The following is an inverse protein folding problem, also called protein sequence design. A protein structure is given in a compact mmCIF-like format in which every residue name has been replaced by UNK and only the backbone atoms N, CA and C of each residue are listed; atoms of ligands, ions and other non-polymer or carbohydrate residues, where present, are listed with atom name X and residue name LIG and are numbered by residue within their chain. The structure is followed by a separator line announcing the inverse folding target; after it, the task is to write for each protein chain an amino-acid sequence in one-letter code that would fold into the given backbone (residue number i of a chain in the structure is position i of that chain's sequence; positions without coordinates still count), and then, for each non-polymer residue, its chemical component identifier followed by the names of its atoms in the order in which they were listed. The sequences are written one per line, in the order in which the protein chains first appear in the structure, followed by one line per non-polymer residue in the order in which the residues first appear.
data_IF_977426284068
#
_entry.id   IF_977426284068
#
_cell.length_a   1.000
_cell.length_b   1.000
_cell.length_c   1.000
_cell.angle_alpha   90.00
_cell.angle_beta   90.00
_cell.angle_gamma   90.00
#
_symmetry.space_group_name_H-M   'P 1'
#
loop_
_entity.id
_entity.type
_entity.pdbx_description
1 polymer ?
#
# COMPACT_ATOMS: atom_id res chain seq x y z
N UNK A 1 -10.35 5.36 19.33
CA UNK A 1 -9.79 5.15 17.84
C UNK A 1 -8.31 4.64 17.82
N UNK A 2 -8.28 3.55 16.70
CA UNK A 2 -7.19 2.68 16.61
C UNK A 2 -6.25 3.70 15.81
N UNK A 3 -5.12 3.41 15.76
CA UNK A 3 -4.31 4.65 14.95
C UNK A 3 -4.53 4.01 13.81
N UNK A 4 -4.89 4.65 12.35
CA UNK A 4 -4.38 3.99 11.03
C UNK A 4 -3.74 4.54 10.38
N UNK A 5 -2.96 3.63 9.70
CA UNK A 5 -1.80 4.09 9.03
C UNK A 5 -2.04 3.06 7.64
N UNK A 6 -1.54 3.62 7.10
CA UNK A 6 -1.36 3.11 5.42
C UNK A 6 -0.11 3.46 4.39
N UNK A 7 0.46 2.45 3.83
CA UNK A 7 1.27 2.35 3.05
C UNK A 7 1.14 2.10 1.91
N UNK A 8 1.46 2.68 0.91
CA UNK A 8 1.25 2.91 -0.94
C UNK A 8 2.59 3.38 -1.93
N UNK A 9 2.13 2.74 -3.16
CA UNK A 9 3.55 3.32 -3.86
C UNK A 9 3.80 2.14 -5.14
N UNK A 10 4.78 2.11 -5.50
CA UNK A 10 5.33 1.42 -7.07
C UNK A 10 5.99 -0.19 -6.30
N UNK A 11 5.68 -1.08 -6.32
CA UNK A 11 6.61 -2.06 -5.98
C UNK A 11 8.03 -1.79 -6.09
N UNK A 12 8.86 -2.92 -5.27
CA UNK A 12 10.03 -2.44 -4.86
C UNK A 12 10.17 -0.70 -3.92
N UNK A 13 9.39 -0.11 -4.20
CA UNK A 13 9.95 1.45 -3.14
C UNK A 13 9.77 1.11 -1.90
N UNK A 14 10.26 0.01 -1.45
CA UNK A 14 10.30 -0.15 -0.42
C UNK A 14 9.22 -0.32 1.42
N UNK A 15 7.65 -0.71 0.96
CA UNK A 15 6.95 -0.59 1.54
C UNK A 15 7.18 -1.42 2.62
N UNK A 16 7.48 -2.21 2.80
CA UNK A 16 7.77 -3.50 3.60
C UNK A 16 8.56 -3.16 4.75
N UNK A 17 9.77 -2.64 4.11
CA UNK A 17 10.90 -1.99 5.09
C UNK A 17 10.10 -0.85 5.81
N UNK A 18 9.09 -0.08 5.46
CA UNK A 18 8.68 1.04 6.14
C UNK A 18 7.38 0.36 7.51
N UNK A 19 6.31 -0.51 7.09
CA UNK A 19 5.92 -0.66 7.86
C UNK A 19 6.49 -1.34 9.11
N UNK A 20 7.27 -2.37 8.45
CA UNK A 20 8.19 -2.79 9.62
C UNK A 20 8.74 -2.07 10.70
N UNK A 21 9.82 -0.70 10.38
CA UNK A 21 9.98 -0.20 10.94
C UNK A 21 9.01 0.76 11.94
N UNK A 22 7.98 1.07 11.28
CA UNK A 22 6.80 1.74 11.87
C UNK A 22 6.11 0.93 13.49
N UNK A 23 5.63 0.05 12.59
CA UNK A 23 5.34 -1.39 13.65
C UNK A 23 6.13 -1.51 15.05
N UNK A 24 7.59 -1.53 14.86
CA UNK A 24 8.80 -1.87 15.55
C UNK A 24 8.75 -0.11 16.61
N UNK A 25 8.45 0.78 16.06
CA UNK A 25 8.29 1.89 17.19
C UNK A 25 6.98 2.08 17.53
N UNK A 26 6.02 1.54 17.41
CA UNK A 26 4.57 1.41 17.81
C UNK A 26 5.00 0.17 19.05
N UNK A 27 5.63 -0.77 19.33
CA UNK A 27 5.43 -2.07 19.54
C UNK A 27 5.89 -1.61 20.77
N UNK A 28 7.77 -0.79 20.51
CA UNK A 28 8.85 -0.79 21.57
C UNK A 28 7.86 0.39 22.81
N UNK A 29 6.52 1.13 22.30
CA UNK A 29 5.70 1.93 22.90
C UNK A 29 4.68 0.97 23.35
N UNK A 30 5.14 -0.22 23.96
CA UNK A 30 3.57 -0.94 24.53
C UNK A 30 2.75 -1.24 23.81
N UNK A 31 1.98 -0.82 22.51
CA UNK A 31 0.96 -0.65 21.80
C UNK A 31 1.44 -1.93 20.92
N UNK A 32 0.03 -2.43 20.89
CA UNK A 32 -0.70 -3.42 20.19
C UNK A 32 -0.89 -3.46 18.76
N UNK A 33 0.03 -3.69 17.73
CA UNK A 33 0.07 -3.53 16.27
C UNK A 33 -0.39 -4.54 15.40
N UNK A 34 -1.08 -4.41 13.93
CA UNK A 34 -1.85 -5.01 13.39
C UNK A 34 -1.59 -4.85 11.84
N UNK A 35 -0.92 -6.03 10.73
CA UNK A 35 0.01 -5.31 9.95
C UNK A 35 -1.13 -6.19 8.91
N UNK A 36 -1.43 -5.52 8.10
CA UNK A 36 -1.98 -6.08 6.64
C UNK A 36 -1.41 -6.05 5.54
N UNK A 37 -0.80 -6.78 4.65
CA UNK A 37 -0.02 -6.38 3.61
C UNK A 37 -1.22 -7.26 2.41
N UNK A 38 -1.64 -6.51 1.34
CA UNK A 38 -2.39 -6.78 0.42
C UNK A 38 -1.87 -7.33 -0.92
N UNK A 39 -1.97 -8.22 -1.43
CA UNK A 39 -2.98 -9.35 -1.18
C UNK A 39 -2.61 -9.92 -0.18
N UNK A 40 -3.30 -10.47 0.79
CA UNK A 40 -3.39 -11.45 1.91
C UNK A 40 -3.27 -13.29 1.71
N UNK A 41 -2.57 -13.79 2.32
CA UNK A 41 -2.26 -15.18 2.11
C UNK A 41 -3.27 -15.99 3.08
N UNK A 42 -3.80 -15.47 4.00
CA UNK A 42 -4.26 -15.92 4.80
C UNK A 42 -6.28 -15.95 4.54
N UNK A 43 -6.51 -15.20 3.12
CA UNK A 43 -7.75 -15.94 3.01
C UNK A 43 -7.70 -16.24 1.27
N UNK A 44 -9.28 -16.51 0.67
CA UNK A 44 -9.46 -17.30 -0.52
C UNK A 44 -9.36 -16.16 -1.46
N UNK A 45 -9.40 -14.80 -0.76
CA UNK A 45 -9.54 -13.93 -2.05
C UNK A 45 -8.25 -13.44 -2.33
N UNK A 46 -7.72 -13.03 -1.36
CA UNK A 46 -5.59 -12.27 -1.41
C UNK A 46 -4.96 -13.49 -2.32
N UNK A 47 -5.66 -15.08 -1.98
CA UNK A 47 -4.66 -15.76 -2.70
C UNK A 47 -5.32 -15.88 -3.76
N UNK A 48 -6.28 -16.00 -4.26
CA UNK A 48 -6.76 -15.71 -5.78
C UNK A 48 -6.12 -14.28 -6.85
N UNK A 49 -5.99 -13.28 -5.65
CA UNK A 49 -5.39 -11.99 -6.54
C UNK A 49 -4.00 -12.58 -7.01
N UNK A 50 -3.56 -13.30 -5.72
CA UNK A 50 -2.11 -13.46 -5.62
C UNK A 50 -1.46 -14.44 -7.48
N UNK A 51 -2.39 -15.67 -7.40
CA UNK A 51 -2.70 -16.42 -8.68
C UNK A 51 -2.66 -15.84 -9.80
N UNK A 52 -3.89 -14.75 -9.97
CA UNK A 52 -4.07 -13.81 -10.89
C UNK A 52 -2.77 -12.98 -11.35
N UNK A 53 -2.13 -12.36 -10.30
CA UNK A 53 -1.22 -11.71 -10.89
C UNK A 53 0.01 -12.54 -11.52
N UNK A 54 0.36 -13.83 -10.81
CA UNK A 54 1.62 -14.19 -11.86
C UNK A 54 1.10 -14.74 -13.28
N UNK A 55 -0.49 -14.58 -13.73
CA UNK A 55 -0.46 -14.74 -15.04
C UNK A 55 -0.66 -13.46 -15.96
N UNK A 56 -0.35 -13.45 -17.11
CA UNK A 56 -0.64 -12.12 -18.33
C UNK A 56 -1.92 -12.45 -18.74
N UNK A 57 -1.86 -11.22 -19.19
CA UNK A 57 -3.68 -10.50 -19.69
C UNK A 57 -4.82 -10.04 -19.30
N UNK A 58 -5.78 -9.37 -20.27
CA UNK A 58 -6.33 -8.24 -19.27
C UNK A 58 -7.80 -8.95 -18.40
N UNK A 59 -7.91 -10.48 -18.78
CA UNK A 59 -8.93 -10.82 -17.89
C UNK A 59 -8.34 -11.60 -16.19
N UNK A 60 -6.58 -11.89 -16.62
CA UNK A 60 -6.09 -12.28 -15.57
C UNK A 60 -5.86 -10.51 -14.39
N UNK A 61 -5.37 -9.62 -15.02
CA UNK A 61 -5.70 -8.22 -14.32
C UNK A 61 -7.04 -7.66 -13.97
N UNK A 62 -8.19 -7.92 -14.78
CA UNK A 62 -9.15 -7.66 -13.70
C UNK A 62 -10.04 -8.54 -12.72
N UNK A 63 -9.25 -9.90 -12.66
CA UNK A 63 -9.37 -10.85 -11.79
C UNK A 63 -8.66 -10.75 -10.49
N UNK A 64 -7.13 -9.87 -10.71
CA UNK A 64 -6.86 -9.75 -9.64
C UNK A 64 -7.15 -8.59 -8.92
N UNK A 65 -7.30 -7.38 -9.76
CA UNK A 65 -7.92 -5.97 -9.21
C UNK A 65 -9.16 -6.33 -8.25
N UNK A 66 -10.28 -7.33 -8.92
CA UNK A 66 -11.23 -7.49 -8.23
C UNK A 66 -11.10 -8.60 -6.70
N UNK A 67 -10.08 -9.49 -7.20
CA UNK A 67 -10.10 -10.19 -5.69
C UNK A 67 -9.13 -9.59 -4.90
N UNK A 68 -8.48 -8.33 -5.31
CA UNK A 68 -6.97 -7.60 -3.89
C UNK A 68 -8.57 -6.94 -3.31
N UNK A 69 -9.60 -5.86 -4.48
CA UNK A 69 -10.46 -4.83 -4.06
C UNK A 69 -11.52 -6.03 -2.36
N UNK A 70 -11.89 -7.06 -2.70
CA UNK A 70 -12.61 -8.17 -1.78
C UNK A 70 -11.62 -8.33 -0.76
N UNK A 71 -10.59 -8.40 -1.08
CA UNK A 71 -9.56 -8.72 0.29
C UNK A 71 -9.61 -7.61 1.11
N UNK A 72 -9.44 -6.38 0.73
CA UNK A 72 -9.27 -5.26 1.13
C UNK A 72 -10.51 -5.23 2.10
N UNK A 73 -11.17 -4.86 1.39
CA UNK A 73 -12.63 -4.62 2.15
C UNK A 73 -13.07 -5.33 3.08
N UNK A 74 -12.63 -6.85 3.26
CA UNK A 74 -12.71 -8.14 4.10
C UNK A 74 -11.76 -7.17 4.79
N UNK A 75 -10.35 -6.76 5.11
CA UNK A 75 -9.13 -6.70 6.34
C UNK A 75 -10.17 -5.47 6.81
N UNK A 76 -10.42 -4.21 5.98
CA UNK A 76 -11.18 -3.42 6.60
C UNK A 76 -12.60 -3.38 7.58
N UNK A 77 -13.09 -4.19 6.98
CA UNK A 77 -14.46 -5.10 8.12
C UNK A 77 -13.88 -5.67 9.40
N UNK A 78 -12.75 -6.73 8.94
CA UNK A 78 -12.01 -7.57 10.17
C UNK A 78 -11.44 -6.58 10.83
N UNK A 79 -10.83 -5.95 10.76
CA UNK A 79 -9.31 -5.46 11.44
C UNK A 79 -9.55 -3.50 11.72
N UNK A 80 -10.05 -2.32 10.87
CA UNK A 80 -10.53 -1.28 11.01
C UNK A 80 -11.03 -0.90 12.37
N UNK A 81 -12.68 -1.91 12.21
CA UNK A 81 -13.84 -2.13 13.13
C UNK A 81 -13.14 -2.96 14.41
N UNK A 82 -12.07 -3.28 14.67
CA UNK A 82 -11.64 -4.25 15.76
C UNK A 82 -10.94 -2.71 17.35
N UNK A 83 -11.64 -3.13 17.76
CA UNK A 83 -10.89 -2.17 19.06
C UNK A 83 -9.86 -2.90 20.17
N UNK A 84 -9.36 -4.23 20.09
CA UNK A 84 -8.16 -5.07 20.19
C UNK A 84 -6.78 -4.50 19.99
N UNK A 85 -6.92 -3.95 19.10
CA UNK A 85 -5.87 -3.27 17.99
C UNK A 85 -5.46 -1.96 18.60
N UNK A 86 -3.96 -1.12 19.12
CA UNK A 86 -4.12 0.16 19.01
C UNK A 86 -3.42 0.68 17.62
N UNK A 87 -2.87 -0.03 16.58
CA UNK A 87 -2.53 0.44 15.68
C UNK A 87 -2.70 -0.31 14.55
N UNK A 88 -3.27 -0.12 13.55
CA UNK A 88 -3.65 -0.90 12.56
C UNK A 88 -2.86 -0.32 11.10
N UNK A 89 -1.79 -1.24 10.37
CA UNK A 89 -1.03 -1.14 9.09
C UNK A 89 -1.11 -1.29 8.06
N UNK A 90 -1.58 -0.44 7.17
CA UNK A 90 -2.17 -1.06 5.60
C UNK A 90 -0.99 -1.35 4.91
N UNK A 91 -0.52 -2.42 4.23
CA UNK A 91 0.68 -1.91 3.21
C UNK A 91 -0.27 -2.69 1.89
N UNK A 92 -0.64 -1.65 0.62
CA UNK A 92 -0.62 -1.60 -0.42
C UNK A 92 -2.64 -1.57 -0.14
N UNK A 93 -2.97 -0.38 -0.47
CA UNK A 93 -4.67 -0.28 -0.10
C UNK A 93 -5.27 0.24 -1.35
N UNK A 94 -5.07 1.47 -1.76
CA UNK A 94 -6.19 2.12 -2.70
C UNK A 94 -5.05 2.44 -4.09
N UNK A 95 -4.29 2.84 -3.93
CA UNK A 95 -3.65 2.58 -5.14
C UNK A 95 -3.43 1.28 -6.42
N UNK A 96 -3.43 0.43 -5.39
CA UNK A 96 -3.85 -1.00 -6.65
C UNK A 96 -4.99 -0.71 -7.63
N UNK A 97 -5.60 0.54 -7.56
CA UNK A 97 -6.39 1.22 -9.08
C UNK A 97 -5.62 1.54 -9.80
N UNK A 98 -4.48 1.98 -9.61
CA UNK A 98 -3.63 2.89 -10.88
C UNK A 98 -3.15 1.50 -11.90
N UNK A 99 -3.02 0.41 -11.71
CA UNK A 99 -3.22 -0.78 -12.44
C UNK A 99 -4.34 -1.04 -13.15
N UNK A 100 -5.69 -0.17 -12.96
CA UNK A 100 -6.73 -0.45 -13.97
C UNK A 100 -6.51 0.48 -15.18
N UNK A 101 -7.03 0.09 -16.30
CA UNK A 101 -6.85 1.44 -17.65
C UNK A 101 -7.49 2.80 -16.79
N UNK A 102 -6.65 3.73 -17.90
CA UNK A 102 -6.82 5.16 -17.72
C UNK A 102 -8.37 5.38 -17.17
N UNK A 103 -9.36 5.04 -18.04
CA UNK A 103 -10.71 5.53 -18.00
C UNK A 103 -11.21 5.01 -17.19
N UNK A 104 -11.33 3.99 -16.36
CA UNK A 104 -11.78 3.10 -14.91
C UNK A 104 -10.83 3.17 -14.05
N UNK A 105 -10.03 3.50 -13.72
CA UNK A 105 -8.73 4.01 -12.66
C UNK A 105 -9.47 5.32 -11.69
N UNK A 106 -9.85 6.04 -12.46
CA UNK A 106 -9.93 7.37 -11.57
C UNK A 106 -11.43 7.55 -11.50
N UNK A 107 -12.66 6.42 -11.96
CA UNK A 107 -13.88 6.33 -11.40
C UNK A 107 -13.72 5.02 -10.20
N UNK A 108 -12.92 4.39 -10.38
CA UNK A 108 -12.97 3.25 -9.59
C UNK A 108 -12.14 3.82 -8.20
N UNK A 109 -11.31 4.63 -8.63
CA UNK A 109 -10.84 5.49 -7.31
C UNK A 109 -11.58 6.25 -6.56
N UNK A 110 -12.18 6.94 -7.54
CA UNK A 110 -13.43 8.43 -6.32
C UNK A 110 -14.27 7.16 -5.53
N UNK A 111 -14.32 5.66 -6.46
CA UNK A 111 -15.99 5.14 -5.50
C UNK A 111 -15.11 4.78 -3.89
N UNK A 112 -13.66 3.90 -4.45
CA UNK A 112 -12.97 3.25 -3.23
C UNK A 112 -12.74 4.53 -2.23
N UNK A 113 -12.07 5.74 -2.68
CA UNK A 113 -11.47 6.48 -1.60
C UNK A 113 -12.77 7.38 -1.01
N UNK A 114 -13.98 7.45 -1.37
CA UNK A 114 -15.15 7.59 -0.59
C UNK A 114 -15.84 6.61 0.40
N UNK A 115 -15.81 5.15 -0.08
CA UNK A 115 -16.11 3.83 0.60
C UNK A 115 -15.13 3.31 2.07
N UNK A 116 -13.77 3.70 1.41
CA UNK A 116 -12.68 2.99 2.65
C UNK A 116 -12.33 4.44 3.48
N UNK A 117 -12.39 3.83 4.23
CA UNK A 117 -11.21 4.23 5.84
C UNK A 117 -10.21 5.46 5.09
N UNK A 118 -10.06 6.50 5.68
CA UNK A 118 -8.90 7.70 5.89
C UNK A 118 -7.68 7.54 6.66
N UNK A 119 -7.13 8.47 6.45
CA UNK A 119 -6.55 8.84 8.02
C UNK A 119 -5.74 9.64 7.59
N UNK A 120 -4.98 10.21 8.29
CA UNK A 120 -3.65 11.65 8.36
C UNK A 120 -2.65 10.88 8.17
N UNK A 121 -2.65 9.68 8.12
CA UNK A 121 -1.10 8.46 8.28
C UNK A 121 -0.92 7.93 7.00
N UNK A 122 -1.73 8.15 5.83
CA UNK A 122 -1.68 7.77 4.38
C UNK A 122 -0.30 7.83 3.76
N UNK A 123 0.79 6.98 3.33
CA UNK A 123 1.96 7.70 2.87
C UNK A 123 1.85 6.95 1.34
N UNK A 124 2.29 7.76 0.35
CA UNK A 124 2.60 7.94 -0.92
C UNK A 124 4.30 7.35 -1.24
N UNK A 125 5.00 6.29 -1.11
CA UNK A 125 6.26 5.96 -1.24
C UNK A 125 6.66 6.31 -2.88
N UNK A 126 7.14 7.52 -2.93
CA UNK A 126 7.32 7.86 -4.39
C UNK A 126 8.90 7.53 -4.62
N UNK A 127 9.20 6.11 -5.21
CA UNK A 127 10.11 5.99 -5.77
C UNK A 127 10.15 5.72 -7.24
N UNK A 128 11.65 6.47 -8.03
CA UNK A 128 11.74 6.29 -9.69
C UNK A 128 11.48 5.32 -9.76
N UNK A 129 10.81 5.06 -11.17
CA UNK A 129 10.80 3.41 -11.94
C UNK A 129 12.18 2.61 -12.10
N UNK A 130 13.11 3.57 -12.33
CA UNK A 130 14.57 2.58 -12.84
C UNK A 130 15.04 2.31 -11.09
N UNK A 131 15.14 3.46 -10.29
CA UNK A 131 15.32 2.50 -8.57
C UNK A 131 14.21 1.53 -8.34
N UNK A 132 12.97 1.73 -8.79
CA UNK A 132 12.29 0.31 -8.31
C UNK A 132 12.27 -1.09 -8.86
N UNK A 133 12.61 -0.70 -10.59
CA UNK A 133 12.85 -1.87 -11.42
C UNK A 133 14.38 -2.26 -10.94
N UNK A 134 15.00 -1.87 -10.27
CA UNK A 134 16.35 -2.55 -9.85
C UNK A 134 16.57 -3.16 -8.41
N UNK A 135 15.51 -2.83 -7.62
CA UNK A 135 14.81 -3.32 -6.30
C UNK A 135 15.02 -4.41 -6.81
N UNK A 136 13.33 -4.30 -7.34
CA UNK A 136 12.58 -6.12 -7.79
C UNK A 136 14.08 -6.84 -8.53
N UNK A 137 14.57 -6.71 -9.27
CA UNK A 137 15.47 -7.84 -9.64
C UNK A 137 16.79 -7.83 -8.43
N UNK A 138 16.83 -7.37 -7.41
CA UNK A 138 17.69 -7.52 -6.41
C UNK A 138 17.21 -8.29 -5.98
N UNK A 139 15.86 -9.28 -6.08
CA UNK A 139 15.50 -9.81 -5.04
C UNK A 139 14.86 -11.18 -5.22
N UNK A 140 15.47 -12.02 -6.64
CA UNK A 140 15.41 -13.30 -7.12
C UNK A 140 14.24 -13.64 -6.71
N UNK A 141 13.12 -13.29 -6.39
CA UNK A 141 11.82 -13.47 -6.96
C UNK A 141 10.88 -14.19 -8.11
N UNK A 142 10.05 -14.68 -8.39
CA UNK A 142 9.65 -14.68 -9.35
C UNK A 142 8.70 -13.24 -10.45
N UNK A 143 8.83 -12.98 -11.36
CA UNK A 143 8.64 -11.63 -11.87
C UNK A 143 6.93 -11.51 -12.10
N UNK A 144 6.02 -10.60 -11.15
CA UNK A 144 4.91 -10.29 -11.25
C UNK A 144 4.44 -9.45 -12.46
N UNK A 145 3.03 -9.25 -12.68
CA UNK A 145 2.55 -8.55 -13.93
C UNK A 145 3.04 -6.93 -13.40
N UNK A 146 3.19 -6.15 -14.40
CA UNK A 146 4.11 -4.93 -14.31
C UNK A 146 5.34 -4.54 -13.27
N UNK A 147 6.01 -5.69 -13.48
CA UNK A 147 7.42 -5.69 -12.73
C UNK A 147 8.48 -4.92 -14.42
N UNK A 148 8.32 -4.31 -15.12
CA UNK A 148 9.08 -4.13 -16.01
C UNK A 148 8.94 -2.57 -16.58
N UNK A 149 9.53 -1.90 -16.93
CA UNK A 149 9.95 -0.17 -16.68
C UNK A 149 9.14 0.59 -17.09
N UNK A 150 8.57 -0.06 -18.46
CA UNK A 150 7.52 0.43 -19.07
C UNK A 150 6.37 0.80 -18.20
N UNK A 151 5.69 -0.84 -17.31
CA UNK A 151 5.08 -0.27 -16.63
C UNK A 151 5.02 0.35 -15.44
N UNK A 152 5.85 0.23 -14.67
CA UNK A 152 6.51 0.85 -13.52
C UNK A 152 5.73 2.54 -13.98
N UNK A 153 6.52 3.31 -15.14
CA UNK A 153 6.35 4.43 -15.09
C UNK A 153 4.66 5.07 -15.82
N UNK A 154 4.22 3.97 -16.16
CA UNK A 154 2.64 4.18 -16.46
C UNK A 154 2.16 4.20 -15.18
N UNK A 155 2.33 3.43 -14.47
CA UNK A 155 1.52 3.03 -12.82
C UNK A 155 1.84 4.15 -12.22
N UNK A 156 3.28 4.69 -11.72
CA UNK A 156 3.32 6.22 -11.53
C UNK A 156 3.32 7.17 -11.84
N UNK A 157 2.48 7.63 -13.25
CA UNK A 157 2.28 8.38 -14.03
C UNK A 157 0.33 8.59 -12.83
N UNK A 158 -0.31 7.14 -13.29
CA UNK A 158 -1.86 7.36 -12.65
C UNK A 158 -1.62 7.97 -10.75
N UNK A 159 -0.66 7.24 -10.24
CA UNK A 159 -0.67 7.62 -8.93
C UNK A 159 -0.74 9.19 -8.64
N UNK A 160 -0.33 9.83 -9.37
CA UNK A 160 -0.13 11.50 -8.89
C UNK A 160 -1.64 11.87 -9.19
N UNK A 161 -2.68 11.73 -9.64
CA UNK A 161 -4.09 11.91 -9.83
C UNK A 161 -4.82 11.65 -8.41
N UNK A 162 -4.12 10.47 -7.48
CA UNK A 162 -5.17 9.89 -6.47
C UNK A 162 -4.06 10.44 -5.07
N UNK A 163 -2.84 10.48 -5.38
CA UNK A 163 -2.03 10.94 -4.00
C UNK A 163 -2.49 12.49 -3.60
N UNK A 164 -3.30 13.29 -3.94
CA UNK A 164 -3.01 14.51 -3.34
C UNK A 164 -3.95 14.51 -2.02
N UNK A 165 -4.44 13.77 -1.20
CA UNK A 165 -4.77 13.42 0.08
C UNK A 165 -3.64 13.11 0.97
N UNK A 166 -2.51 12.59 0.02
CA UNK A 166 -1.53 11.61 1.09
C UNK A 166 -0.05 12.51 1.11
N UNK A 167 0.42 11.75 2.59
CA UNK A 167 1.82 12.30 2.28
C UNK A 167 2.72 11.53 1.63
N UNK A 168 2.86 12.28 0.54
CA UNK A 168 4.05 11.95 -0.73
C UNK A 168 5.32 11.96 -0.14
N UNK A 169 5.97 10.94 -0.07
CA UNK A 169 7.57 10.69 0.70
C UNK A 169 8.41 10.14 -0.25
N UNK A 170 9.81 11.13 -0.98
CA UNK A 170 10.27 10.10 -1.83
C UNK A 170 11.12 9.22 -1.29
N UNK A 171 11.27 8.42 -2.17
CA UNK A 171 12.22 7.06 -1.40
C UNK A 171 12.89 6.40 -2.28
N UNK A 172 13.72 7.37 -2.97
CA UNK A 172 15.15 6.37 -3.57
C UNK A 172 16.19 6.87 -2.77
N UNK A 173 16.10 7.32 -1.38
CA UNK A 173 16.77 7.74 -0.21
C UNK A 173 17.37 6.15 0.88
N UNK A 174 18.07 6.75 1.65
CA UNK A 174 18.38 4.92 2.43
C UNK A 174 16.93 5.01 3.03
N UNK A 175 16.50 3.24 3.89
CA UNK A 175 15.43 3.17 4.94
C UNK A 175 14.99 4.39 5.76
N UNK A 176 16.06 4.47 6.70
CA UNK A 176 16.53 5.44 8.32
C UNK A 176 15.86 6.44 7.60
N UNK A 177 16.45 7.08 6.64
CA UNK A 177 15.90 8.64 6.26
C UNK A 177 14.67 9.07 5.72
N UNK A 178 13.75 7.58 4.72
CA UNK A 178 12.65 7.57 4.42
C UNK A 178 11.80 7.39 5.81
N UNK A 179 12.28 6.22 6.82
CA UNK A 179 11.71 6.07 7.79
C UNK A 179 11.25 7.18 9.40
N UNK A 180 12.58 7.82 9.24
CA UNK A 180 12.12 9.54 9.91
C UNK A 180 11.34 10.16 9.34
N UNK A 181 11.38 10.75 8.19
CA UNK A 181 9.92 11.15 7.53
C UNK A 181 9.01 11.01 8.13
N UNK A 182 8.69 9.79 7.91
CA UNK A 182 7.26 9.19 8.12
C UNK A 182 7.09 8.99 9.53
N UNK A 183 8.00 8.74 10.57
CA UNK A 183 8.06 8.80 12.18
C UNK A 183 7.76 10.19 12.35
N UNK A 184 8.39 10.97 11.68
CA UNK A 184 7.71 12.40 12.16
C UNK A 184 6.20 12.65 12.00
N UNK A 185 5.50 12.88 10.80
CA UNK A 185 4.37 12.46 10.61
C UNK A 185 3.19 11.74 11.64
N UNK A 186 3.85 10.76 12.09
CA UNK A 186 3.35 9.72 12.86
C UNK A 186 2.70 10.42 14.13
N UNK A 187 4.12 11.17 14.68
CA UNK A 187 4.12 11.50 15.76
C UNK A 187 3.41 12.74 15.77
N UNK A 188 3.31 13.47 15.29
CA UNK A 188 2.71 14.87 15.20
C UNK A 188 1.21 14.59 14.98
N UNK A 189 0.85 13.32 14.23
CA UNK A 189 -0.40 13.21 14.48
C UNK A 189 -0.97 12.68 15.47
N UNK A 190 -0.05 11.93 16.29
CA UNK A 190 -0.75 11.25 17.28
C UNK A 190 -0.67 12.38 18.83
N UNK A 191 0.11 13.42 18.59
CA UNK A 191 0.18 14.63 19.13
C UNK A 191 -1.44 15.52 18.99
N UNK A 192 -2.24 15.24 17.65
CA UNK A 192 -3.27 16.06 17.47
C UNK A 192 -4.25 15.03 17.89
N UNK A 193 -4.72 13.59 18.67
CA UNK A 193 -5.20 13.08 19.54
C UNK A 193 -5.25 13.13 20.88
N UNK A 194 -4.89 13.99 21.57
CA UNK A 194 -4.60 13.84 22.58
C UNK A 194 -4.75 15.40 23.40
#
# INVERSE_FOLDING_TARGET
MNKFIVFDGLDGCGKDTQVNLIAEMYEQQGRKVDIRSHPCSDNKFGRKSKQALLKTGKFNHLKATLYYGLDALRSVHMYYYNKDTDVLIFSRYTMAVAYLPDVVNVIVYKIVSNVLPKSDCMFFLDVSPEESLRRIQSRNEEEEMFENLEDLRKVRSKTKIATYEWNIIPADDAPEVISQKVKDICIKSDQKLL
#
